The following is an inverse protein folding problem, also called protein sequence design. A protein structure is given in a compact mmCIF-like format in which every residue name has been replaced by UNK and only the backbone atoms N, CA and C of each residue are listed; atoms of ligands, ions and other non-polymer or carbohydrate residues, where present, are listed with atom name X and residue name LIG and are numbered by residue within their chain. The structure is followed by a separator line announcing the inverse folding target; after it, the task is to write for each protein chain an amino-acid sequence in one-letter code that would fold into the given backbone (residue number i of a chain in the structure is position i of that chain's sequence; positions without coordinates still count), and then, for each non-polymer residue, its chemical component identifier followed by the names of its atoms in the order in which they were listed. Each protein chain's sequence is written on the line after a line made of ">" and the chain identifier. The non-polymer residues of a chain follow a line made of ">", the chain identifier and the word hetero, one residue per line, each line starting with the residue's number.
data_IF_716014469663
#
_entry.id   IF_716014469663
#
_cell.length_a   1.000
_cell.length_b   1.000
_cell.length_c   1.000
_cell.angle_alpha   90.00
_cell.angle_beta   90.00
_cell.angle_gamma   90.00
#
_symmetry.space_group_name_H-M   'P 1'
#
loop_
_entity.id
_entity.type
_entity.pdbx_description
1 polymer ?
#
# COMPACT_ATOMS: atom_id res chain seq x y z
N UNK A 1 9.30 -7.36 11.61
CA UNK A 1 9.23 -5.94 12.04
C UNK A 1 10.73 -4.93 11.46
N UNK A 2 11.08 -5.43 10.04
CA UNK A 2 12.06 -4.69 9.52
C UNK A 2 11.58 -3.66 9.14
N UNK A 3 12.02 -2.29 9.44
CA UNK A 3 11.27 -0.91 9.45
C UNK A 3 11.97 -0.21 7.65
N UNK A 4 12.45 -1.07 7.42
CA UNK A 4 12.41 -1.31 5.92
C UNK A 4 11.26 -1.58 5.49
N UNK A 5 10.50 -2.72 5.57
CA UNK A 5 9.44 -3.07 4.94
C UNK A 5 8.47 -2.16 4.72
N UNK A 6 7.76 -1.44 5.60
CA UNK A 6 7.14 -0.54 6.15
C UNK A 6 7.16 0.84 5.66
N UNK A 7 8.63 1.33 5.62
CA UNK A 7 8.91 3.08 5.23
C UNK A 7 8.92 2.46 3.43
N UNK A 8 9.29 1.54 2.74
CA UNK A 8 8.78 0.88 1.25
C UNK A 8 7.24 1.02 1.03
N UNK A 9 6.83 0.69 1.68
CA UNK A 9 5.11 0.04 1.85
C UNK A 9 3.89 2.03 1.72
N UNK A 10 4.49 2.75 3.02
CA UNK A 10 4.65 4.17 2.75
C UNK A 10 4.80 4.79 1.78
N UNK A 11 6.00 4.81 1.32
CA UNK A 11 6.47 5.64 0.13
C UNK A 11 5.92 4.80 -1.24
N UNK A 12 5.55 3.94 -1.30
CA UNK A 12 5.61 3.08 -2.58
C UNK A 12 3.52 3.75 -2.84
N UNK A 13 3.23 3.55 -1.47
CA UNK A 13 1.49 4.03 -2.28
C UNK A 13 1.23 5.51 -2.00
N UNK A 14 2.20 6.08 -1.39
CA UNK A 14 2.31 8.05 -1.41
C UNK A 14 2.59 8.20 -3.64
N UNK A 15 3.49 7.60 -3.70
CA UNK A 15 3.86 7.58 -5.10
C UNK A 15 3.17 6.79 -6.36
N UNK A 16 2.38 5.70 -6.12
CA UNK A 16 1.76 4.90 -6.91
C UNK A 16 -0.09 5.42 -6.75
N UNK A 17 -0.20 5.36 -5.77
CA UNK A 17 -1.95 5.36 -5.42
C UNK A 17 -2.42 7.07 -5.51
N UNK A 18 -2.79 7.98 -6.43
CA UNK A 18 -3.38 9.27 -6.40
C UNK A 18 -3.91 9.57 -5.38
N UNK A 19 -4.07 10.84 -4.51
CA UNK A 19 -4.88 11.04 -3.41
C UNK A 19 -6.31 11.27 -4.16
N UNK A 20 -6.78 11.36 -4.94
CA UNK A 20 -7.98 11.37 -5.59
C UNK A 20 -8.14 10.19 -6.31
N UNK A 21 -7.72 8.91 -6.09
CA UNK A 21 -8.39 7.46 -6.64
C UNK A 21 -9.13 6.86 -5.87
N UNK A 22 -10.37 6.91 -6.77
CA UNK A 22 -11.56 6.62 -6.38
C UNK A 22 -11.48 4.91 -6.26
N UNK A 23 -12.10 4.02 -5.15
CA UNK A 23 -12.05 2.27 -4.77
C UNK A 23 -12.47 2.01 -6.87
N UNK A 24 -13.31 2.73 -7.14
CA UNK A 24 -13.54 2.22 -8.83
C UNK A 24 -13.19 2.05 -9.95
N UNK A 25 -12.20 3.33 -9.26
CA UNK A 25 -11.31 3.16 -11.25
C UNK A 25 -9.96 2.33 -10.98
N UNK A 26 -9.42 2.01 -9.87
CA UNK A 26 -8.08 1.63 -9.40
C UNK A 26 -8.19 0.13 -9.10
N UNK A 27 -8.08 -1.24 -9.62
CA UNK A 27 -7.80 -2.49 -9.15
C UNK A 27 -6.99 -2.15 -8.52
N UNK A 28 -7.35 -3.02 -7.00
CA UNK A 28 -6.71 -3.61 -5.70
C UNK A 28 -5.73 -4.56 -6.40
N UNK A 29 -6.08 -5.50 -6.79
CA UNK A 29 -5.76 -6.46 -7.35
C UNK A 29 -3.88 -6.08 -7.87
N UNK A 30 -4.43 -5.89 -9.00
CA UNK A 30 -3.29 -4.71 -10.05
C UNK A 30 -2.52 -4.24 -9.24
N UNK A 31 -2.98 -3.18 -8.63
CA UNK A 31 -1.89 -2.49 -7.02
C UNK A 31 -1.05 -3.35 -5.85
N UNK A 32 -1.87 -4.43 -5.52
CA UNK A 32 -1.15 -5.41 -4.71
C UNK A 32 0.00 -5.91 -5.51
N UNK A 33 -0.32 -6.49 -6.79
CA UNK A 33 0.50 -7.28 -7.93
C UNK A 33 1.65 -6.14 -8.03
N UNK A 34 1.95 -4.96 -7.87
CA UNK A 34 2.73 -4.45 -8.72
C UNK A 34 3.53 -3.90 -7.41
N UNK A 35 2.70 -3.95 -6.19
CA UNK A 35 3.11 -3.51 -5.08
C UNK A 35 4.45 -4.36 -4.95
N UNK A 36 4.05 -5.63 -5.08
CA UNK A 36 5.15 -6.76 -4.69
C UNK A 36 5.94 -6.91 -5.61
N UNK A 37 6.05 -6.53 -7.13
CA UNK A 37 6.75 -6.58 -8.13
C UNK A 37 7.81 -5.42 -7.53
N UNK A 38 7.84 -4.63 -7.15
CA UNK A 38 8.70 -3.41 -7.40
C UNK A 38 9.66 -3.34 -5.82
N UNK A 39 8.80 -4.11 -4.93
CA UNK A 39 9.05 -4.52 -3.30
C UNK A 39 10.52 -5.22 -4.00
N UNK A 40 10.22 -6.39 -4.80
CA UNK A 40 11.06 -7.63 -5.18
C UNK A 40 12.12 -6.86 -5.84
N UNK A 41 12.11 -5.71 -6.69
CA UNK A 41 13.13 -5.25 -7.91
C UNK A 41 13.78 -4.88 -6.21
N UNK A 42 13.71 -4.04 -5.16
CA UNK A 42 14.47 -3.53 -4.48
C UNK A 42 15.23 -4.40 -3.48
N UNK A 43 14.48 -5.58 -3.41
CA UNK A 43 15.03 -7.30 -2.49
C UNK A 43 14.59 -7.25 -1.11
N UNK A 44 13.21 -6.05 -1.58
CA UNK A 44 12.57 -6.62 -0.28
C UNK A 44 11.60 -7.79 -0.58
N UNK A 45 11.73 -8.82 0.16
CA UNK A 45 11.02 -10.29 0.45
C UNK A 45 9.91 -9.68 0.66
N UNK A 46 8.29 -10.70 0.05
CA UNK A 46 7.44 -10.68 0.52
C UNK A 46 7.10 -10.93 2.19
N UNK A 47 7.55 -11.37 2.68
CA UNK A 47 7.79 -11.84 3.88
C UNK A 47 7.93 -10.70 4.55
N UNK A 48 9.00 -9.92 3.83
CA UNK A 48 9.11 -8.56 5.06
C UNK A 48 8.04 -7.87 4.69
N UNK A 49 7.07 -7.71 3.92
CA UNK A 49 6.00 -7.01 3.88
C UNK A 49 4.91 -7.21 4.55
N UNK A 50 4.54 -9.03 4.63
CA UNK A 50 3.35 -9.70 4.98
C UNK A 50 3.66 -9.46 6.62
N UNK A 51 4.76 -9.77 7.20
CA UNK A 51 5.21 -9.52 8.63
C UNK A 51 4.71 -8.03 9.42
N UNK A 52 4.89 -7.30 8.06
CA UNK A 52 4.07 -5.50 8.73
C UNK A 52 2.99 -4.95 8.82
N UNK A 53 2.42 -5.99 7.81
CA UNK A 53 0.42 -6.32 7.97
C UNK A 53 -0.21 -7.51 8.05
N UNK A 54 -1.52 -7.10 8.45
CA UNK A 54 -2.21 -8.43 8.93
C UNK A 54 -2.64 -8.70 7.05
N UNK A 55 -2.76 -7.62 6.49
CA UNK A 55 -3.24 -8.03 5.48
C UNK A 55 -2.60 -6.74 4.19
N UNK A 56 -1.76 -7.12 3.08
CA UNK A 56 -1.25 -5.86 2.04
C UNK A 56 -2.63 -5.05 1.32
N UNK A 57 -3.49 -6.29 0.80
CA UNK A 57 -4.64 -5.83 0.13
C UNK A 57 -5.79 -5.14 0.82
N UNK A 58 -5.82 -5.57 2.21
CA UNK A 58 -6.47 -4.80 3.48
C UNK A 58 -6.03 -3.37 3.81
N UNK A 59 -4.74 -3.05 3.79
CA UNK A 59 -3.96 -1.81 3.91
C UNK A 59 -4.33 -1.25 3.46
N UNK A 60 -4.23 -1.78 1.74
CA UNK A 60 -4.18 -0.92 0.76
C UNK A 60 -5.86 0.13 0.31
N UNK A 61 -7.15 -1.27 0.44
CA UNK A 61 -8.23 -0.95 0.56
C UNK A 61 -8.31 0.67 1.52
N UNK A 62 -7.78 0.03 2.56
CA UNK A 62 -7.90 1.04 4.00
C UNK A 62 -7.71 2.31 3.37
N UNK A 63 -6.09 2.25 3.24
CA UNK A 63 -5.56 3.48 2.15
C UNK A 63 -6.64 4.69 1.56
N UNK A 64 -7.11 3.77 0.50
CA UNK A 64 -7.70 4.22 -0.59
C UNK A 64 -9.20 5.12 0.01
N UNK A 65 -9.85 4.36 0.91
CA UNK A 65 -10.98 4.00 1.62
C UNK A 65 -11.24 5.42 2.29
N UNK A 66 -10.16 6.01 3.13
CA UNK A 66 -9.58 6.82 3.96
C UNK A 66 -9.05 7.96 3.65
N UNK A 67 -8.07 7.59 2.65
CA UNK A 67 -7.35 9.02 1.93
C UNK A 67 -8.59 9.87 0.91
N UNK A 68 -9.71 8.86 1.36
CA UNK A 68 -10.82 10.06 0.37
C UNK A 68 -11.59 10.99 1.72
N UNK A 69 -11.60 10.83 2.49
CA UNK A 69 -11.58 11.61 3.92
C UNK A 69 -10.23 12.26 4.69
N UNK A 70 -10.23 13.76 3.77
CA UNK A 70 -8.88 14.58 4.11
C UNK A 70 -9.78 15.54 5.45
N UNK A 71 -10.72 14.71 6.64
CA UNK A 71 -11.30 15.73 7.27
C UNK A 71 -12.09 14.42 8.60
N UNK A 72 -11.43 13.52 8.85
CA UNK A 72 -11.31 13.03 10.64
C UNK A 72 -10.07 12.74 11.17
N UNK A 73 -9.88 14.07 11.60
CA UNK A 73 -9.26 13.86 12.95
C UNK A 73 -10.23 14.17 13.97
N UNK A 74 -10.55 12.86 14.91
CA UNK A 74 -10.89 12.74 16.17
C UNK A 74 -10.14 11.40 17.04
#
# INVERSE_FOLDING_TARGET
>A
MSARGIDFLYQWIANNVPETAKPDVISVDELTDQLIADAKAIGIKRMELDDEVESLYRTLVDWIVHFHDPGASE
#
